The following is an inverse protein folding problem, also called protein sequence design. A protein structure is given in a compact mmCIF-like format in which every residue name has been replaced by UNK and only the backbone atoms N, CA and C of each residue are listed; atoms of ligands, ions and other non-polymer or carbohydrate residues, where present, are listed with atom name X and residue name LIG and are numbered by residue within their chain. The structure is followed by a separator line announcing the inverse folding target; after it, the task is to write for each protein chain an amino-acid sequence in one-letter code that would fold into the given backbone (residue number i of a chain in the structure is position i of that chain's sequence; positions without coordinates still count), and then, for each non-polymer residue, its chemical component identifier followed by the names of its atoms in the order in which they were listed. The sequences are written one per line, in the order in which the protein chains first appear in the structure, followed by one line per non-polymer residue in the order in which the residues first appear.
data_IF_246039024317
#
_entry.id   IF_246039024317
#
_cell.length_a   1.000
_cell.length_b   1.000
_cell.length_c   1.000
_cell.angle_alpha   90.00
_cell.angle_beta   90.00
_cell.angle_gamma   90.00
#
_symmetry.space_group_name_H-M   'P 1'
#
loop_
_entity.id
_entity.type
_entity.pdbx_description
1 polymer ?
#
# COMPACT_ATOMS: atom_id res chain seq x y z
N UNK A 1 -1.30 19.70 -15.66
CA UNK A 1 0.31 20.18 -15.59
C UNK A 1 0.40 20.86 -13.68
N UNK A 2 1.29 21.20 -13.93
CA UNK A 2 2.06 21.04 -12.21
C UNK A 2 2.04 22.58 -12.35
N UNK A 3 1.30 22.94 -11.29
CA UNK A 3 1.64 24.65 -11.32
C UNK A 3 2.07 25.63 -9.65
N UNK A 4 2.05 24.47 -8.30
CA UNK A 4 3.18 24.40 -7.23
C UNK A 4 3.03 23.18 -6.42
N UNK A 5 3.42 24.09 -5.52
CA UNK A 5 3.11 22.88 -4.16
C UNK A 5 2.51 23.70 -2.68
N UNK A 6 1.56 22.97 -2.10
CA UNK A 6 1.37 23.74 -0.74
C UNK A 6 1.76 22.81 0.06
N UNK A 7 2.19 22.93 1.26
CA UNK A 7 2.35 22.19 2.39
C UNK A 7 1.72 22.44 3.95
N UNK A 8 2.18 21.79 4.43
CA UNK A 8 1.41 22.12 6.23
C UNK A 8 2.02 23.18 6.74
N UNK A 9 3.52 23.42 5.97
CA UNK A 9 4.06 25.13 6.51
C UNK A 9 4.04 26.09 5.80
N UNK A 10 3.25 25.87 4.36
CA UNK A 10 2.35 27.43 4.07
C UNK A 10 0.88 27.52 4.35
N UNK A 11 0.15 26.58 5.16
CA UNK A 11 -1.02 27.18 5.40
C UNK A 11 -0.81 27.22 7.30
N UNK A 12 0.17 26.93 8.17
CA UNK A 12 0.52 26.57 9.24
C UNK A 12 -0.04 28.20 9.90
N UNK A 13 -0.27 29.33 9.58
CA UNK A 13 0.04 30.64 10.06
C UNK A 13 -1.22 31.09 9.44
N UNK A 14 -1.71 30.56 8.20
CA UNK A 14 -2.74 31.03 7.36
C UNK A 14 -4.04 31.26 8.31
N UNK A 15 -5.13 32.46 8.47
CA UNK A 15 -6.00 32.49 9.06
C UNK A 15 -7.04 32.48 8.42
N UNK A 16 -6.88 33.32 7.00
CA UNK A 16 -7.96 33.29 6.01
C UNK A 16 -8.25 31.99 5.28
N UNK A 17 -8.90 31.39 5.37
CA UNK A 17 -9.14 30.13 4.82
C UNK A 17 -10.11 30.00 3.18
N UNK A 18 -10.31 31.41 2.76
CA UNK A 18 -10.97 31.92 2.04
C UNK A 18 -10.01 32.70 0.68
N UNK A 19 -8.91 32.12 0.92
CA UNK A 19 -7.70 33.06 0.09
C UNK A 19 -7.76 31.29 -1.18
N UNK A 20 -7.25 32.00 -2.51
CA UNK A 20 -6.81 31.71 -3.36
C UNK A 20 -5.91 30.83 -2.95
N UNK A 21 -5.60 29.25 -3.21
CA UNK A 21 -4.59 28.30 -2.84
C UNK A 21 -3.24 28.88 -3.52
N UNK A 22 -3.34 29.55 -4.65
CA UNK A 22 -2.01 30.08 -5.06
C UNK A 22 -1.32 31.35 -4.59
N UNK A 23 -2.16 32.02 -3.46
CA UNK A 23 -1.20 33.05 -2.79
C UNK A 23 -0.61 32.34 -1.65
N UNK A 24 -0.76 30.88 -0.84
CA UNK A 24 -0.20 30.38 -0.02
C UNK A 24 0.47 29.20 -0.73
N UNK A 25 0.55 28.61 -1.93
CA UNK A 25 1.37 27.91 -2.54
C UNK A 25 3.15 28.09 -3.20
N UNK A 26 4.07 27.48 -2.82
CA UNK A 26 5.51 27.36 -3.89
C UNK A 26 4.82 27.12 -5.03
N UNK A 27 4.77 28.24 -6.06
CA UNK A 27 4.44 28.61 -7.24
C UNK A 27 5.59 27.47 -8.35
N UNK A 28 5.68 27.23 -9.25
CA UNK A 28 6.07 26.32 -10.43
C UNK A 28 7.44 26.95 -10.58
N UNK A 29 7.91 28.23 -10.33
CA UNK A 29 9.12 28.45 -11.02
C UNK A 29 10.08 28.64 -9.64
N UNK A 30 9.83 28.05 -8.34
CA UNK A 30 10.17 27.87 -7.40
C UNK A 30 10.21 26.45 -7.06
N UNK A 31 9.75 26.17 -7.41
CA UNK A 31 9.76 24.47 -7.30
C UNK A 31 11.29 23.33 -7.70
N UNK A 32 11.45 22.63 -6.41
CA UNK A 32 12.46 21.50 -7.01
C UNK A 32 12.09 20.59 -7.00
N UNK A 33 12.42 20.03 -8.41
CA UNK A 33 12.29 19.02 -9.18
C UNK A 33 13.70 17.91 -9.76
N UNK A 34 13.02 16.85 -9.69
CA UNK A 34 13.87 15.89 -10.42
C UNK A 34 13.25 15.17 -11.73
N UNK A 35 13.96 15.04 -12.97
CA UNK A 35 13.34 14.03 -13.69
C UNK A 35 13.11 12.20 -13.65
N UNK A 36 12.32 11.40 -14.00
CA UNK A 36 11.98 9.81 -13.51
C UNK A 36 13.36 9.50 -14.24
N UNK A 37 13.72 8.50 -12.53
CA UNK A 37 15.23 7.63 -13.00
C UNK A 37 15.76 8.54 -12.31
N UNK A 38 15.96 9.89 -11.83
CA UNK A 38 17.05 10.22 -11.04
C UNK A 38 17.59 9.56 -9.55
N UNK A 39 19.06 9.61 -9.70
CA UNK A 39 19.56 8.79 -8.46
C UNK A 39 19.06 8.93 -7.24
N UNK A 40 19.58 8.25 -5.83
CA UNK A 40 18.90 8.87 -4.76
C UNK A 40 20.18 9.87 -4.15
N UNK A 41 21.36 9.30 -4.67
CA UNK A 41 22.15 10.80 -4.49
C UNK A 41 22.03 12.27 -4.60
N UNK A 42 21.09 12.27 -6.20
CA UNK A 42 20.85 13.67 -6.72
C UNK A 42 19.75 13.84 -5.67
N UNK A 43 18.93 13.16 -5.51
CA UNK A 43 17.67 13.83 -4.60
C UNK A 43 18.29 14.03 -3.59
N UNK A 44 19.56 13.49 -2.39
CA UNK A 44 19.78 13.74 -1.06
C UNK A 44 20.31 14.99 -1.52
N UNK A 45 21.06 15.42 -2.44
CA UNK A 45 21.75 16.86 -2.52
C UNK A 45 20.79 17.55 -2.83
N UNK A 46 19.89 17.61 -3.69
CA UNK A 46 18.92 18.80 -3.85
C UNK A 46 18.14 19.13 -1.75
N UNK A 47 17.43 18.01 -1.79
CA UNK A 47 16.71 17.90 -0.34
C UNK A 47 17.57 18.87 0.71
N UNK A 48 18.84 18.50 0.67
CA UNK A 48 19.83 19.17 1.34
C UNK A 48 20.34 20.15 0.95
N UNK A 49 20.75 20.88 -0.05
CA UNK A 49 21.05 21.95 -0.90
C UNK A 49 19.64 23.34 -0.44
N UNK A 50 18.39 22.52 -0.76
CA UNK A 50 17.46 23.84 -0.85
C UNK A 50 16.33 22.90 1.00
N UNK A 51 17.10 22.86 2.05
CA UNK A 51 16.46 22.15 2.87
C UNK A 51 15.40 22.15 3.09
N UNK A 52 14.91 21.38 1.74
CA UNK A 52 13.69 20.65 2.16
C UNK A 52 12.74 19.40 2.13
N UNK A 53 12.02 18.98 2.29
CA UNK A 53 11.63 17.26 2.69
C UNK A 53 11.04 16.41 1.59
N UNK A 54 11.40 17.60 0.52
CA UNK A 54 10.07 16.51 -0.62
C UNK A 54 11.10 17.39 -2.11
N UNK A 55 10.60 16.56 -2.91
CA UNK A 55 11.28 16.69 -4.29
C UNK A 55 10.53 15.95 -5.31
N UNK A 56 9.70 16.64 -6.24
CA UNK A 56 8.63 16.51 -6.90
C UNK A 56 9.58 15.92 -8.28
N UNK A 57 8.97 14.57 -8.38
CA UNK A 57 9.60 13.53 -9.61
C UNK A 57 8.26 14.29 -11.24
N UNK A 58 9.39 14.78 -11.77
CA UNK A 58 8.67 15.23 -13.57
C UNK A 58 9.24 14.38 -14.46
N UNK A 59 8.43 14.23 -15.76
CA UNK A 59 8.81 14.13 -17.74
C UNK A 59 9.04 15.43 -18.07
N UNK A 60 9.58 14.99 -19.20
CA UNK A 60 10.03 16.11 -20.08
C UNK A 60 8.96 17.40 -20.28
N UNK A 61 7.86 16.85 -20.47
CA UNK A 61 6.40 18.00 -20.37
C UNK A 61 6.61 18.51 -18.82
N UNK A 62 6.90 18.26 -17.91
CA UNK A 62 6.65 19.02 -16.73
C UNK A 62 5.33 18.51 -16.55
N UNK A 63 5.57 17.18 -16.68
CA UNK A 63 3.83 16.77 -16.13
C UNK A 63 4.34 15.90 -14.70
N UNK A 64 3.85 16.09 -13.31
CA UNK A 64 4.32 15.46 -12.49
C UNK A 64 3.73 13.73 -12.34
N UNK A 65 5.22 13.28 -11.91
CA UNK A 65 4.71 11.77 -11.78
C UNK A 65 5.16 11.11 -10.76
N UNK A 66 5.38 12.05 -9.50
CA UNK A 66 5.68 10.95 -8.30
C UNK A 66 6.27 12.10 -7.88
N UNK A 67 6.75 11.77 -6.48
CA UNK A 67 7.63 12.53 -5.17
C UNK A 67 8.35 11.89 -4.45
N UNK A 68 9.19 11.74 -4.22
CA UNK A 68 10.18 11.54 -3.38
C UNK A 68 10.50 12.28 -1.38
N UNK A 69 10.86 11.69 -0.68
CA UNK A 69 10.40 12.40 0.65
C UNK A 69 11.86 11.90 1.10
N UNK A 70 12.28 12.69 2.13
CA UNK A 70 13.35 12.20 3.04
C UNK A 70 13.02 10.90 4.25
N UNK A 71 11.32 10.76 4.29
CA UNK A 71 10.92 9.92 4.86
C UNK A 71 11.38 8.84 4.20
N UNK A 72 11.23 8.37 2.34
CA UNK A 72 11.20 7.39 1.35
C UNK A 72 11.93 7.01 1.95
N UNK A 73 13.58 7.49 2.04
CA UNK A 73 14.67 7.51 1.49
C UNK A 73 15.28 6.85 2.88
N UNK A 74 15.09 7.32 4.32
CA UNK A 74 15.23 6.92 5.76
C UNK A 74 14.86 5.91 5.87
N UNK A 75 13.39 5.28 5.34
CA UNK A 75 12.63 3.85 5.48
C UNK A 75 13.10 3.06 4.68
N UNK A 76 13.91 3.54 3.14
CA UNK A 76 14.83 2.25 2.28
C UNK A 76 15.40 1.79 3.07
N UNK A 77 16.10 2.76 3.79
CA UNK A 77 17.36 2.59 4.86
C UNK A 77 17.31 1.59 6.29
N UNK A 78 16.39 2.01 7.14
CA UNK A 78 15.30 1.24 8.14
C UNK A 78 14.89 -0.06 7.61
N UNK A 79 14.55 0.02 6.35
CA UNK A 79 13.46 -1.31 6.37
C UNK A 79 14.19 -2.04 5.48
N UNK A 80 15.13 -2.59 4.70
CA UNK A 80 16.07 -3.06 3.39
C UNK A 80 14.89 -3.98 2.76
N UNK A 81 14.31 -4.84 3.75
CA UNK A 81 13.78 -6.10 3.76
C UNK A 81 12.15 -5.84 3.11
N UNK A 82 11.67 -4.80 3.17
CA UNK A 82 10.70 -4.33 3.31
C UNK A 82 9.79 -5.18 1.95
N UNK A 83 8.51 -5.46 1.56
CA UNK A 83 7.99 -6.32 0.76
C UNK A 83 7.91 -5.00 -0.39
N UNK A 84 8.22 -5.14 -1.30
CA UNK A 84 7.70 -4.37 -2.86
C UNK A 84 7.75 -4.55 -3.85
N UNK A 85 6.53 -4.17 -4.52
CA UNK A 85 6.42 -4.46 -6.16
C UNK A 85 7.59 -4.09 -7.22
N UNK A 86 7.65 -4.26 -7.89
CA UNK A 86 8.72 -3.75 -9.51
C UNK A 86 9.01 -2.37 -9.25
N UNK A 87 7.71 -1.44 -9.17
CA UNK A 87 7.87 0.01 -8.77
C UNK A 87 8.33 0.46 -7.82
N UNK A 88 8.97 -0.33 -6.48
CA UNK A 88 9.47 -0.02 -5.15
C UNK A 88 8.12 0.49 -3.85
N UNK A 89 7.08 0.44 -4.31
CA UNK A 89 5.95 0.25 -3.68
C UNK A 89 6.03 -0.53 -2.77
N UNK A 90 5.33 -0.77 -1.36
CA UNK A 90 5.06 -1.60 -0.55
C UNK A 90 3.30 -2.37 -1.03
N UNK A 91 3.95 -4.12 -0.83
CA UNK A 91 2.80 -4.64 -1.28
C UNK A 91 1.62 -4.66 -0.04
N UNK A 92 0.74 -4.70 -0.13
CA UNK A 92 -0.62 -4.46 0.35
C UNK A 92 -1.40 -5.73 0.24
N UNK A 93 -1.73 -6.10 1.77
CA UNK A 93 -3.03 -7.20 1.83
C UNK A 93 -4.22 -6.83 2.37
N UNK A 94 -5.44 -7.21 1.95
CA UNK A 94 -6.53 -7.05 2.58
C UNK A 94 -7.39 -8.10 2.98
N UNK A 95 -7.69 -8.05 4.37
CA UNK A 95 -8.79 -8.90 4.94
C UNK A 95 -10.06 -9.15 4.52
N UNK A 96 -10.41 -10.18 4.26
CA UNK A 96 -11.98 -10.84 4.06
C UNK A 96 -12.71 -11.76 4.75
N UNK A 97 -13.86 -11.44 4.85
CA UNK A 97 -14.50 -12.34 5.43
C UNK A 97 -15.33 -14.25 4.50
N UNK A 98 -16.32 -14.37 5.23
CA UNK A 98 -16.96 -15.15 4.60
C UNK A 98 -18.25 -15.21 4.06
N UNK A 99 -18.87 -13.90 4.21
CA UNK A 99 -20.49 -13.22 4.40
C UNK A 99 -20.97 -12.87 3.18
N UNK A 100 -21.72 -12.94 2.76
CA UNK A 100 -22.48 -12.68 1.82
C UNK A 100 -22.38 -11.27 0.62
N UNK A 101 -21.97 -10.44 1.50
CA UNK A 101 -21.24 -8.81 1.02
C UNK A 101 -19.28 -9.35 0.34
N UNK A 102 -19.14 -10.11 0.42
CA UNK A 102 -17.60 -10.32 0.21
C UNK A 102 -17.04 -10.44 -0.88
N UNK A 103 -18.10 -11.07 -1.83
CA UNK A 103 -17.46 -11.04 -3.08
C UNK A 103 -17.64 -10.02 -3.77
N UNK A 104 -18.58 -8.64 -3.65
CA UNK A 104 -18.50 -7.45 -3.78
C UNK A 104 -17.15 -6.46 -3.38
N UNK A 105 -16.85 -7.08 -1.87
CA UNK A 105 -15.50 -6.49 -1.60
C UNK A 105 -14.65 -6.93 -2.00
N UNK A 106 -14.41 -8.12 -2.44
CA UNK A 106 -12.87 -8.81 -3.17
C UNK A 106 -12.89 -7.86 -4.65
N UNK A 107 -14.20 -7.55 -5.45
CA UNK A 107 -13.77 -6.99 -6.57
C UNK A 107 -13.27 -5.53 -6.61
N UNK A 108 -14.15 -4.91 -5.81
CA UNK A 108 -13.50 -3.59 -4.98
C UNK A 108 -12.09 -3.68 -4.77
N UNK A 109 -10.97 -4.49 -4.09
CA UNK A 109 -10.14 -4.54 -3.31
C UNK A 109 -9.40 -5.07 -4.73
N UNK A 110 -9.47 -5.83 -5.57
CA UNK A 110 -9.05 -6.12 -6.63
C UNK A 110 -8.93 -5.01 -7.96
N UNK A 111 -9.72 -4.91 -8.27
CA UNK A 111 -9.75 -3.32 -8.57
C UNK A 111 -9.19 -1.98 -8.35
N UNK A 112 -8.66 -2.09 -6.79
CA UNK A 112 -7.87 -0.95 -6.08
C UNK A 112 -6.49 -1.42 -6.37
N UNK A 113 -6.31 -2.82 -6.69
CA UNK A 113 -4.82 -3.14 -6.73
C UNK A 113 -3.93 -3.70 -5.40
N UNK A 114 -5.23 -4.29 -4.70
CA UNK A 114 -4.72 -5.16 -3.74
C UNK A 114 -3.53 -6.00 -4.57
N UNK A 115 -2.53 -6.70 -3.81
CA UNK A 115 -1.10 -7.43 -3.51
C UNK A 115 -1.58 -8.98 -3.47
N UNK A 116 -2.53 -8.90 -2.38
CA UNK A 116 -2.70 -10.53 -1.71
C UNK A 116 -4.10 -10.30 -0.88
N UNK A 117 -4.64 -11.30 -1.20
CA UNK A 117 -6.13 -11.30 -0.03
C UNK A 117 -6.01 -12.25 1.19
N UNK A 118 -6.55 -11.73 1.89
CA UNK A 118 -6.25 -12.82 3.52
C UNK A 118 -7.66 -12.98 3.92
N UNK A 119 -8.36 -14.49 3.67
CA UNK A 119 -9.39 -15.02 4.19
C UNK A 119 -9.52 -15.31 5.23
N UNK A 120 -9.99 -14.31 6.16
CA UNK A 120 -9.53 -14.60 7.66
C UNK A 120 -10.25 -14.82 8.44
N UNK A 121 -10.48 -15.86 9.31
CA UNK A 121 -11.40 -16.18 10.24
C UNK A 121 -11.10 -16.50 11.05
N UNK A 122 -11.67 -16.97 12.56
CA UNK A 122 -11.65 -17.43 13.50
C UNK A 122 -11.16 -19.03 13.62
N UNK A 123 -11.68 -19.33 12.41
CA UNK A 123 -12.01 -21.13 12.59
C UNK A 123 -11.54 -21.59 10.53
N UNK A 124 -10.37 -21.15 10.08
CA UNK A 124 -9.69 -21.26 9.07
C UNK A 124 -10.35 -22.40 7.74
N UNK A 125 -10.37 -23.99 8.59
CA UNK A 125 -10.65 -24.79 8.49
C UNK A 125 -11.96 -25.20 8.00
N UNK A 126 -12.92 -24.04 8.16
CA UNK A 126 -14.26 -24.10 8.23
C UNK A 126 -14.70 -24.09 6.42
N UNK A 127 -15.96 -24.89 5.80
CA UNK A 127 -16.47 -24.89 4.86
C UNK A 127 -16.66 -23.65 4.11
N UNK A 128 -17.00 -22.69 4.44
CA UNK A 128 -16.97 -20.94 4.31
C UNK A 128 -16.14 -20.40 3.74
N UNK A 129 -14.83 -20.61 4.48
CA UNK A 129 -13.49 -20.44 4.10
C UNK A 129 -12.73 -21.18 2.79
N UNK A 130 -12.87 -22.64 3.04
CA UNK A 130 -12.03 -22.96 2.08
C UNK A 130 -13.11 -22.69 0.42
N UNK A 131 -14.65 -22.52 0.35
CA UNK A 131 -15.22 -21.83 -0.56
C UNK A 131 -14.68 -20.80 -0.98
N UNK A 132 -14.74 -19.68 -0.02
CA UNK A 132 -14.31 -18.46 -0.53
C UNK A 132 -12.63 -18.46 -0.76
N UNK A 133 -11.55 -19.19 -0.55
CA UNK A 133 -10.36 -19.50 -1.45
C UNK A 133 -10.57 -19.70 -2.35
N UNK A 134 -11.59 -20.78 -2.79
CA UNK A 134 -12.10 -21.82 -4.18
C UNK A 134 -12.65 -20.74 -5.24
N UNK A 135 -13.46 -19.47 -4.69
CA UNK A 135 -14.12 -18.92 -5.53
C UNK A 135 -12.96 -17.62 -5.75
N UNK A 136 -12.03 -16.90 -4.82
CA UNK A 136 -11.02 -16.17 -5.51
C UNK A 136 -10.24 -16.60 -6.60
N UNK A 137 -9.85 -18.01 -6.39
CA UNK A 137 -8.88 -18.89 -7.54
C UNK A 137 -9.48 -18.57 -8.83
N UNK A 138 -10.70 -19.23 -8.52
CA UNK A 138 -11.59 -19.85 -9.87
C UNK A 138 -11.94 -17.52 -10.29
N UNK A 139 -12.08 -16.75 -9.90
CA UNK A 139 -12.63 -15.37 -10.35
C UNK A 139 -11.53 -14.54 -11.20
N UNK A 140 -10.07 -15.07 -9.80
CA UNK A 140 -8.77 -13.99 -10.25
C UNK A 140 -8.05 -14.78 -10.19
N UNK A 141 -7.76 -15.86 -10.75
CA UNK A 141 -6.32 -17.11 -10.90
C UNK A 141 -4.86 -16.59 -10.39
N UNK A 142 -4.91 -14.85 -10.69
CA UNK A 142 -3.58 -14.31 -10.87
C UNK A 142 -3.20 -14.08 -8.91
N UNK A 143 -4.43 -13.78 -8.21
CA UNK A 143 -4.58 -13.01 -6.90
C UNK A 143 -3.90 -14.21 -5.79
N UNK A 144 -2.54 -13.67 -5.48
CA UNK A 144 -2.22 -14.33 -3.90
C UNK A 144 -3.53 -14.65 -2.68
N UNK A 145 -3.72 -15.25 -2.35
CA UNK A 145 -4.59 -15.53 -1.61
C UNK A 145 -3.76 -16.95 -0.29
N UNK A 146 -4.42 -16.05 1.01
CA UNK A 146 -3.79 -16.56 2.69
C UNK A 146 -5.14 -17.16 3.07
N UNK A 147 -5.71 -18.14 3.61
CA UNK A 147 -6.35 -18.86 3.74
C UNK A 147 -6.03 -19.00 5.84
N UNK A 148 -6.93 -19.09 6.52
CA UNK A 148 -6.88 -18.98 7.81
C UNK A 148 -8.02 -18.36 8.88
N UNK A 149 -7.16 -18.23 10.08
CA UNK A 149 -6.88 -19.13 10.52
C UNK A 149 -6.82 -20.82 10.88
N UNK A 150 -5.79 -21.50 11.15
CA UNK A 150 -5.61 -22.53 11.23
C UNK A 150 -4.31 -23.09 12.42
N UNK A 151 -4.67 -24.73 13.06
CA UNK A 151 -3.84 -25.23 14.19
C UNK A 151 -3.91 -27.06 12.98
N UNK A 152 -4.27 -27.17 12.12
CA UNK A 152 -3.85 -28.44 12.21
C UNK A 152 -3.34 -28.89 10.25
N UNK A 153 -2.61 -30.21 10.24
CA UNK A 153 -1.92 -30.16 9.11
C UNK A 153 -3.25 -30.82 8.10
N UNK A 154 -4.55 -31.25 8.20
CA UNK A 154 -5.69 -31.45 7.50
C UNK A 154 -6.02 -30.05 6.95
N UNK A 155 -6.12 -28.95 7.77
CA UNK A 155 -6.36 -27.77 7.71
C UNK A 155 -5.80 -27.44 6.48
N UNK A 156 -4.34 -27.29 6.23
CA UNK A 156 -3.40 -26.60 5.85
C UNK A 156 -3.93 -27.12 4.61
N UNK A 157 -3.76 -28.62 4.56
CA UNK A 157 -4.09 -29.42 3.15
C UNK A 157 -5.25 -28.91 2.36
N UNK A 158 -6.43 -28.67 3.17
CA UNK A 158 -7.64 -28.48 2.60
C UNK A 158 -7.41 -26.92 2.00
N UNK A 159 -6.90 -26.09 2.38
CA UNK A 159 -7.26 -24.77 2.26
C UNK A 159 -5.58 -24.31 0.89
N UNK A 160 -4.74 -25.58 1.32
CA UNK A 160 -3.81 -25.82 -0.53
C UNK A 160 -4.60 -26.33 -1.50
N UNK A 161 -5.23 -27.28 -1.56
CA UNK A 161 -6.61 -28.10 -2.00
C UNK A 161 -7.41 -27.01 -2.94
N UNK A 162 -7.75 -26.20 -2.17
CA UNK A 162 -8.62 -24.90 -2.53
C UNK A 162 -8.16 -23.89 -3.08
N UNK A 163 -6.28 -24.04 -3.17
CA UNK A 163 -5.75 -23.12 -4.12
C UNK A 163 -5.31 -22.43 -3.23
N UNK A 164 -5.27 -22.13 -1.90
CA UNK A 164 -4.15 -20.76 -1.33
C UNK A 164 -2.69 -20.87 -1.51
N UNK A 165 -2.72 -19.85 -1.46
CA UNK A 165 -0.63 -19.41 -2.05
C UNK A 165 -0.05 -19.94 -0.33
N UNK A 166 -0.92 -19.16 0.50
CA UNK A 166 -0.57 -19.50 1.98
C UNK A 166 -1.02 -20.01 3.21
N UNK A 167 -1.27 -20.68 4.04
CA UNK A 167 -1.49 -20.76 5.20
C UNK A 167 -1.29 -19.71 6.22
N UNK A 168 -1.85 -19.18 7.20
CA UNK A 168 -1.87 -18.31 8.60
C UNK A 168 -2.48 -19.45 9.63
N UNK A 169 -1.33 -19.97 10.45
CA UNK A 169 -1.03 -20.90 11.66
C UNK A 169 -1.35 -19.68 12.79
N UNK A 170 -1.95 -20.63 13.34
CA UNK A 170 -2.04 -19.88 15.08
C UNK A 170 -3.71 -19.21 15.48
N UNK A 171 -4.23 -19.34 16.68
CA UNK A 171 -5.18 -19.18 16.99
C UNK A 171 -4.99 -18.77 18.34
N UNK A 172 -4.78 -17.53 18.37
CA UNK A 172 -4.92 -16.94 19.88
C UNK A 172 -3.82 -16.38 20.42
N UNK A 173 -2.70 -17.05 20.45
CA UNK A 173 -1.69 -17.01 21.32
C UNK A 173 -1.48 -15.93 22.63
N UNK A 174 -2.29 -15.46 22.16
CA UNK A 174 -2.08 -14.04 23.22
C UNK A 174 -2.78 -14.18 24.59
N UNK A 175 -2.40 -13.87 25.45
CA UNK A 175 -2.64 -14.10 27.21
C UNK A 175 -4.46 -13.26 27.20
N UNK A 176 -5.02 -12.15 26.15
CA UNK A 176 -5.84 -11.60 26.50
C UNK A 176 -7.15 -12.18 24.90
N UNK A 177 -6.55 -13.30 23.89
CA UNK A 177 -6.66 -13.23 23.13
C UNK A 177 -8.51 -14.14 23.57
N UNK A 178 -9.80 -13.87 23.05
CA UNK A 178 -10.53 -14.57 23.08
C UNK A 178 -11.05 -15.38 22.32
N UNK A 179 -10.56 -15.56 20.93
CA UNK A 179 -10.74 -16.41 19.48
C UNK A 179 -10.73 -17.98 19.99
#
# INVERSE_FOLDING_TARGET
DLVGIVTSRDRRFETNLDLPVSNVMTPKDKLVTVSEGASKDEVIALLHKHRIERVLVVNGAFTLRGMITVKDIQKSTDFPNACKDEQGRLRVGAAVGTGGDTEERIEALVQSGVDVLIVDTAHGHSQGVIDRVGWVKQHHPGMQVIGGNIATAAAARALVDAGADAVKVGIGPGSICTT
#
